data_IF_806838939824
#
_entry.id   IF_806838939824
#
_cell.length_a   1.000
_cell.length_b   1.000
_cell.length_c   1.000
_cell.angle_alpha   90.00
_cell.angle_beta   90.00
_cell.angle_gamma   90.00
#
_symmetry.space_group_name_H-M   'P 1'
#
loop_
_entity.id
_entity.type
_entity.pdbx_description
1 polymer ?
#
# COMPACT_ATOMS: atom_id res chain seq x y z
N UNK A 1 -26.47 -40.10 -45.29
CA UNK A 1 -25.37 -39.45 -44.63
C UNK A 1 -25.36 -38.19 -44.90
N UNK A 2 -25.52 -37.68 -42.80
CA UNK A 2 -25.47 -36.10 -43.19
C UNK A 2 -24.46 -35.97 -42.46
N UNK A 3 -22.99 -35.08 -42.96
CA UNK A 3 -22.03 -34.82 -42.21
C UNK A 3 -22.27 -33.57 -41.36
N UNK A 4 -22.56 -33.74 -40.03
CA UNK A 4 -22.57 -32.55 -38.98
C UNK A 4 -20.80 -31.77 -39.40
N UNK A 5 -21.18 -30.46 -39.77
CA UNK A 5 -19.58 -29.68 -39.45
C UNK A 5 -19.37 -29.56 -37.69
N UNK A 6 -18.45 -29.66 -37.58
CA UNK A 6 -17.71 -29.14 -36.31
C UNK A 6 -17.65 -27.78 -36.19
N UNK A 7 -17.45 -26.97 -37.26
CA UNK A 7 -16.81 -25.68 -37.39
C UNK A 7 -17.59 -25.15 -36.58
N UNK A 8 -18.92 -24.91 -36.12
CA UNK A 8 -19.80 -23.85 -35.59
C UNK A 8 -19.67 -24.05 -34.32
N UNK A 9 -18.99 -25.22 -33.45
CA UNK A 9 -19.12 -25.69 -32.12
C UNK A 9 -17.86 -24.98 -31.59
N UNK A 10 -16.62 -25.10 -32.77
CA UNK A 10 -15.06 -24.22 -32.08
C UNK A 10 -15.24 -23.04 -32.47
N UNK A 11 -16.18 -22.37 -33.43
CA UNK A 11 -16.27 -20.58 -33.00
C UNK A 11 -17.13 -20.26 -31.38
N UNK A 12 -18.09 -21.26 -31.28
CA UNK A 12 -18.65 -20.78 -30.31
C UNK A 12 -18.00 -20.58 -28.44
N UNK A 13 -16.96 -22.04 -28.54
CA UNK A 13 -15.84 -22.10 -27.74
C UNK A 13 -15.20 -20.91 -27.53
N UNK A 14 -14.63 -20.74 -29.09
CA UNK A 14 -13.32 -19.52 -28.69
C UNK A 14 -13.71 -18.21 -28.21
N UNK A 15 -15.33 -18.35 -28.79
CA UNK A 15 -15.57 -16.65 -28.33
C UNK A 15 -16.07 -17.09 -26.68
N UNK A 16 -16.46 -17.71 -26.44
CA UNK A 16 -16.79 -17.67 -24.61
C UNK A 16 -15.48 -17.79 -24.18
N UNK A 17 -14.16 -18.08 -24.94
CA UNK A 17 -12.93 -18.00 -24.36
C UNK A 17 -12.25 -16.76 -24.18
N UNK A 18 -12.61 -15.78 -25.29
CA UNK A 18 -12.08 -14.51 -25.54
C UNK A 18 -13.24 -13.63 -24.21
N UNK A 19 -14.38 -13.67 -23.91
CA UNK A 19 -15.50 -13.54 -23.12
C UNK A 19 -14.36 -13.35 -21.45
N UNK A 20 -14.12 -14.61 -21.07
CA UNK A 20 -13.46 -14.55 -19.72
C UNK A 20 -11.83 -14.15 -19.79
N UNK A 21 -11.56 -13.26 -21.01
CA UNK A 21 -10.17 -12.52 -20.95
C UNK A 21 -10.78 -10.58 -20.97
N UNK A 22 -11.55 -10.77 -20.79
CA UNK A 22 -12.18 -9.22 -20.72
C UNK A 22 -12.64 -8.59 -18.77
N UNK A 23 -12.66 -9.42 -18.43
CA UNK A 23 -12.87 -9.76 -16.56
C UNK A 23 -11.62 -8.94 -16.23
N UNK A 24 -12.37 -7.34 -15.72
CA UNK A 24 -11.13 -6.62 -14.89
C UNK A 24 -11.03 -7.40 -13.76
N UNK A 25 -9.40 -7.80 -13.47
CA UNK A 25 -8.72 -8.18 -12.27
C UNK A 25 -8.76 -7.27 -10.94
N UNK A 26 -10.23 -7.13 -10.67
CA UNK A 26 -10.32 -6.22 -9.13
C UNK A 26 -9.94 -7.31 -8.11
N UNK A 27 -8.76 -6.90 -7.72
CA UNK A 27 -8.28 -7.25 -6.31
C UNK A 27 -9.09 -7.21 -5.49
N UNK A 28 -9.89 -8.18 -5.13
CA UNK A 28 -10.69 -7.75 -3.99
C UNK A 28 -10.28 -7.50 -2.79
N UNK A 29 -9.36 -6.71 -2.78
CA UNK A 29 -8.92 -5.46 -1.34
C UNK A 29 -10.48 -4.99 -0.44
N UNK A 30 -10.13 -5.26 1.08
CA UNK A 30 -11.10 -5.32 1.69
C UNK A 30 -11.48 -3.68 1.82
N UNK A 31 -12.29 -3.78 1.10
CA UNK A 31 -13.29 -2.40 0.83
C UNK A 31 -13.80 -1.38 1.82
N UNK A 32 -13.12 -0.39 2.54
CA UNK A 32 -13.41 0.31 3.75
C UNK A 32 -14.80 1.34 3.28
N UNK A 33 -15.27 1.18 4.37
CA UNK A 33 -16.83 1.86 3.85
C UNK A 33 -16.35 3.34 4.02
N UNK A 34 -17.86 3.87 3.56
CA UNK A 34 -17.79 5.44 3.13
C UNK A 34 -17.23 5.97 4.24
N UNK A 35 -16.78 7.38 5.17
CA UNK A 35 -16.67 7.91 5.82
C UNK A 35 -15.50 9.00 6.18
N UNK A 36 -14.87 9.04 6.86
CA UNK A 36 -13.33 9.96 7.53
C UNK A 36 -12.93 9.20 8.35
N UNK A 37 -11.92 8.64 8.38
CA UNK A 37 -10.60 8.41 9.03
C UNK A 37 -9.54 8.97 9.24
N UNK A 38 -8.90 8.67 11.07
CA UNK A 38 -7.58 8.79 10.98
C UNK A 38 -6.39 7.76 10.64
N UNK A 39 -5.42 8.25 9.93
CA UNK A 39 -4.39 6.79 9.01
C UNK A 39 -3.31 7.84 9.64
N UNK A 40 -2.52 6.69 10.29
CA UNK A 40 -0.98 6.77 10.33
C UNK A 40 -0.31 6.63 9.25
N UNK A 41 0.86 7.33 9.27
CA UNK A 41 1.71 6.87 8.12
C UNK A 41 3.17 7.15 8.64
N UNK A 42 4.67 6.71 7.50
CA UNK A 42 5.51 7.30 7.82
C UNK A 42 6.23 7.97 6.57
N UNK A 43 6.98 8.39 6.16
CA UNK A 43 7.57 9.08 5.22
C UNK A 43 8.78 8.26 4.55
N UNK A 44 8.87 7.53 4.02
CA UNK A 44 9.79 6.65 3.32
C UNK A 44 10.67 7.45 2.37
N UNK A 45 12.25 7.28 2.01
CA UNK A 45 12.99 7.20 0.62
C UNK A 45 12.57 7.03 -0.53
N UNK A 46 12.83 7.09 -1.64
CA UNK A 46 12.59 6.79 -2.77
C UNK A 46 13.05 5.27 -2.92
N UNK A 47 14.15 5.15 -2.58
CA UNK A 47 15.06 4.46 -3.05
C UNK A 47 15.12 3.07 -2.24
N UNK A 48 15.09 3.47 -0.76
CA UNK A 48 14.71 2.60 0.12
C UNK A 48 13.77 2.45 1.23
N UNK A 49 13.66 0.96 2.12
CA UNK A 49 12.17 1.28 3.26
C UNK A 49 13.01 2.19 4.57
N UNK A 50 13.88 2.87 4.58
CA UNK A 50 14.04 3.45 6.13
C UNK A 50 13.22 5.24 5.95
N UNK A 51 13.17 5.74 6.92
CA UNK A 51 12.32 6.89 7.22
C UNK A 51 13.46 7.93 6.00
N UNK A 52 12.79 8.79 5.66
CA UNK A 52 13.28 10.04 5.10
C UNK A 52 12.99 10.99 6.12
N UNK A 53 13.87 12.17 6.22
CA UNK A 53 14.40 13.40 7.04
C UNK A 53 12.73 13.85 6.07
N UNK A 54 11.88 14.01 5.07
CA UNK A 54 11.08 14.85 4.87
C UNK A 54 10.06 14.13 5.94
N UNK A 55 10.14 13.49 6.66
CA UNK A 55 8.71 12.81 7.65
C UNK A 55 8.35 14.01 8.44
N UNK A 56 9.12 14.96 9.09
CA UNK A 56 8.70 15.14 10.39
C UNK A 56 8.20 16.39 9.90
N UNK A 57 8.44 16.80 8.64
CA UNK A 57 7.56 18.04 8.37
C UNK A 57 6.19 18.11 7.42
N UNK A 58 5.50 16.67 7.89
CA UNK A 58 4.19 16.22 7.81
C UNK A 58 3.54 15.63 8.95
N UNK A 59 2.34 16.24 9.61
CA UNK A 59 1.85 16.50 10.84
C UNK A 59 1.06 15.01 10.68
N UNK A 60 0.94 14.25 11.91
CA UNK A 60 0.11 12.69 12.01
C UNK A 60 -0.79 13.04 13.18
N UNK A 61 -1.98 12.30 12.88
CA UNK A 61 -2.27 11.19 11.70
C UNK A 61 -2.56 12.37 10.91
N UNK A 62 -2.92 11.84 9.17
CA UNK A 62 -3.64 12.31 8.50
C UNK A 62 -5.22 12.12 8.36
N UNK A 63 -5.98 12.56 7.71
CA UNK A 63 -7.35 12.37 7.25
C UNK A 63 -6.92 11.32 5.89
N UNK A 64 -7.67 10.35 5.72
CA UNK A 64 -8.25 9.31 4.85
C UNK A 64 -10.06 9.79 4.54
N UNK A 65 -10.40 10.34 3.82
CA UNK A 65 -12.08 10.30 3.10
C UNK A 65 -11.94 9.31 2.19
N UNK A 66 -12.97 8.17 2.41
CA UNK A 66 -13.79 7.65 1.37
C UNK A 66 -14.79 7.78 1.12
N UNK A 67 -15.31 7.53 -0.17
CA UNK A 67 -16.52 8.06 -0.79
C UNK A 67 -16.90 7.05 -2.02
N UNK A 68 -17.62 6.04 -2.11
CA UNK A 68 -17.99 5.63 -3.14
C UNK A 68 -16.97 4.32 -3.25
N UNK A 69 -15.94 4.52 -2.31
CA UNK A 69 -14.75 3.53 -2.15
C UNK A 69 -13.59 4.23 -3.26
N UNK A 70 -13.53 5.61 -3.38
CA UNK A 70 -12.59 6.31 -4.11
C UNK A 70 -11.82 6.81 -2.71
N UNK A 71 -10.91 6.79 -2.43
CA UNK A 71 -9.79 7.11 -1.05
C UNK A 71 -9.33 8.18 -1.58
N UNK A 72 -9.35 9.15 -0.53
CA UNK A 72 -8.53 10.51 -0.81
C UNK A 72 -7.66 10.69 0.66
N UNK A 73 -6.45 11.09 0.73
CA UNK A 73 -5.84 11.22 1.91
C UNK A 73 -5.19 13.25 1.76
N UNK A 74 -6.01 13.47 3.21
CA UNK A 74 -6.17 15.00 3.29
C UNK A 74 -4.26 14.76 4.37
N UNK A 75 -3.47 15.56 3.54
CA UNK A 75 -1.70 15.54 4.57
C UNK A 75 -1.71 17.13 5.08
N UNK A 76 -1.99 17.22 6.21
CA UNK A 76 -1.17 18.53 7.13
C UNK A 76 0.27 18.27 6.80
N UNK A 77 0.96 19.88 6.45
CA UNK A 77 2.57 19.51 6.96
C UNK A 77 2.35 20.77 6.89
N UNK A 78 3.94 21.28 7.92
CA UNK A 78 4.19 22.70 8.48
C UNK A 78 5.43 22.77 7.80
N UNK A 79 6.08 23.84 8.04
CA UNK A 79 6.82 24.58 6.83
C UNK A 79 6.95 24.61 5.55
N UNK A 80 5.67 25.44 5.31
CA UNK A 80 4.96 25.23 3.73
C UNK A 80 5.06 26.04 2.91
N UNK A 81 6.07 27.17 3.33
CA UNK A 81 6.86 28.09 2.66
C UNK A 81 8.18 27.21 1.66
N UNK A 82 8.66 25.88 2.51
CA UNK A 82 9.58 25.12 1.89
C UNK A 82 9.31 23.95 1.06
N UNK A 83 8.42 23.63 0.91
CA UNK A 83 7.52 22.89 -0.06
C UNK A 83 7.11 23.31 -1.25
N UNK A 84 7.62 23.84 -2.23
CA UNK A 84 7.16 25.10 -3.23
C UNK A 84 6.06 23.93 -4.17
N UNK A 85 6.80 22.88 -4.42
CA UNK A 85 5.86 22.18 -5.22
C UNK A 85 5.59 20.52 -4.55
N UNK A 86 3.82 19.78 -4.62
CA UNK A 86 3.92 18.76 -4.37
C UNK A 86 2.90 17.91 -5.19
N UNK A 87 3.84 16.95 -6.02
CA UNK A 87 3.15 16.07 -6.96
C UNK A 87 2.42 14.23 -6.76
N UNK A 88 1.68 14.26 -6.72
CA UNK A 88 0.74 13.26 -6.60
C UNK A 88 0.71 12.74 -7.82
N UNK A 89 0.62 11.09 -7.61
CA UNK A 89 0.15 10.23 -8.71
C UNK A 89 -1.17 10.41 -9.10
N UNK A 90 -1.48 10.64 -10.54
CA UNK A 90 -2.74 10.88 -11.21
C UNK A 90 -2.81 10.22 -12.46
N UNK A 91 -3.50 9.00 -12.69
CA UNK A 91 -4.43 7.89 -13.83
C UNK A 91 -2.66 8.02 -15.19
N UNK A 92 -1.09 7.49 -13.92
CA UNK A 92 0.01 7.23 -14.28
C UNK A 92 0.70 8.31 -14.38
N UNK A 93 0.49 9.43 -14.64
CA UNK A 93 1.23 10.84 -14.01
C UNK A 93 1.63 11.27 -12.91
N UNK A 94 2.30 12.49 -12.51
CA UNK A 94 2.47 13.37 -11.37
C UNK A 94 1.63 14.46 -11.80
N UNK A 95 0.76 15.12 -10.59
CA UNK A 95 0.22 16.40 -11.50
C UNK A 95 0.20 16.79 -9.47
N UNK A 96 0.20 18.26 -9.55
CA UNK A 96 -0.06 18.70 -8.59
C UNK A 96 -1.34 18.39 -7.50
N UNK A 97 -0.62 18.50 -6.32
CA UNK A 97 -1.96 17.46 -5.49
C UNK A 97 -2.82 18.73 -5.00
N UNK A 98 -4.27 18.99 -4.75
CA UNK A 98 -5.17 19.95 -4.39
C UNK A 98 -4.55 20.88 -3.34
N UNK A 99 -4.40 21.56 -2.93
CA UNK A 99 -4.26 22.15 -1.20
C UNK A 99 -5.87 22.67 -1.13
N UNK A 100 -6.64 22.16 0.27
CA UNK A 100 -7.74 22.21 0.80
C UNK A 100 -7.55 23.15 1.69
N UNK A 101 -6.46 23.11 2.62
CA UNK A 101 -6.32 24.22 3.59
C UNK A 101 -4.92 24.77 3.16
N UNK A 102 -4.95 26.40 4.27
CA UNK A 102 -3.55 27.20 4.46
C UNK A 102 -3.82 27.86 5.74
N UNK A 103 -2.91 27.92 6.08
CA UNK A 103 -2.66 28.99 7.65
C UNK A 103 -0.74 29.36 7.33
N UNK A 104 -1.33 30.94 6.78
CA UNK A 104 0.20 31.95 6.56
C UNK A 104 0.67 32.26 7.62
N UNK A 105 0.11 31.98 8.74
CA UNK A 105 0.65 32.20 10.38
C UNK A 105 1.00 31.21 11.32
N UNK A 106 0.77 30.13 10.97
CA UNK A 106 1.52 29.24 11.26
C UNK A 106 2.72 28.26 10.18
N UNK A 107 2.44 28.79 9.15
CA UNK A 107 3.13 28.29 8.42
C UNK A 107 3.08 27.05 8.10
N UNK A 108 1.93 26.47 7.63
CA UNK A 108 0.95 25.10 7.87
C UNK A 108 0.00 25.29 6.24
N UNK A 109 -0.35 23.81 5.58
CA UNK A 109 -1.35 24.15 4.88
C UNK A 109 -1.56 22.30 4.85
N UNK A 110 -2.85 22.29 3.94
CA UNK A 110 -2.95 20.74 3.61
C UNK A 110 -3.19 20.25 2.37
N UNK A 111 -2.57 19.52 1.97
CA UNK A 111 -2.97 19.20 0.64
C UNK A 111 -3.91 17.67 0.59
N UNK A 112 -4.58 17.79 -0.47
CA UNK A 112 -5.56 16.26 -0.43
C UNK A 112 -5.36 15.61 -1.81
N UNK A 113 -4.97 14.58 -2.12
CA UNK A 113 -5.06 13.56 -3.16
C UNK A 113 -5.09 12.51 -3.40
N UNK A 114 -5.64 11.52 -4.01
CA UNK A 114 -6.08 9.89 -4.26
C UNK A 114 -4.91 9.18 -3.97
N UNK A 115 -5.43 8.34 -3.25
CA UNK A 115 -4.47 6.91 -3.42
C UNK A 115 -5.37 5.39 -3.23
N UNK A 116 -4.97 4.54 -4.38
CA UNK A 116 -5.63 3.63 -4.60
C UNK A 116 -5.44 2.64 -4.14
N UNK A 117 -3.96 2.31 -3.30
CA UNK A 117 -4.07 0.80 -2.42
C UNK A 117 -3.44 1.46 -0.90
N UNK A 118 -3.49 1.42 0.23
CA UNK A 118 -3.24 1.23 1.45
C UNK A 118 -2.09 0.48 2.09
N UNK A 119 -1.62 -0.51 1.35
CA UNK A 119 -0.91 -1.27 1.88
C UNK A 119 -0.09 -1.37 0.71
N UNK A 120 0.61 -0.19 -0.06
CA UNK A 120 1.76 -0.41 -0.75
C UNK A 120 2.07 1.34 -0.70
N UNK A 121 3.39 1.68 -0.75
CA UNK A 121 3.77 2.88 -0.69
C UNK A 121 3.88 3.82 -1.83
N UNK A 122 2.61 5.05 -1.33
CA UNK A 122 2.58 5.76 -2.30
C UNK A 122 3.66 6.96 -3.03
N UNK A 123 4.72 6.84 -3.87
CA UNK A 123 5.35 7.93 -4.08
C UNK A 123 5.16 8.95 -4.54
N UNK A 124 5.51 10.23 -4.09
CA UNK A 124 4.60 11.59 -4.60
C UNK A 124 6.21 12.09 -4.87
N UNK A 125 6.12 13.59 -5.54
CA UNK A 125 7.64 14.28 -6.15
C UNK A 125 7.10 15.49 -4.93
N UNK A 126 8.43 16.10 -4.74
CA UNK A 126 8.50 17.47 -4.17
C UNK A 126 9.55 18.15 -4.67
N UNK A 127 9.32 19.54 -4.82
CA UNK A 127 10.11 20.59 -4.67
C UNK A 127 10.53 21.04 -3.57
N UNK A 128 12.06 20.98 -3.00
CA UNK A 128 12.42 21.69 -1.64
C UNK A 128 13.02 22.80 -1.92
N UNK A 129 12.89 24.43 -1.25
CA UNK A 129 13.85 25.22 -1.66
C UNK A 129 13.21 26.17 -0.22
N UNK A 130 14.68 26.14 0.22
CA UNK A 130 14.78 27.48 1.80
C UNK A 130 16.37 27.82 1.22
N UNK A 131 15.79 29.11 1.05
CA UNK A 131 16.63 30.22 0.80
C UNK A 131 17.64 30.87 1.25
N UNK A 132 17.52 30.63 2.68
CA UNK A 132 18.10 31.11 3.71
C UNK A 132 19.47 30.18 3.84
N UNK A 133 19.23 28.64 3.13
CA UNK A 133 20.06 27.94 3.35
C UNK A 133 21.04 27.16 2.28
N UNK A 134 20.09 28.18 0.94
CA UNK A 134 21.16 28.46 -0.29
C UNK A 134 20.58 26.84 -1.18
N UNK A 135 19.21 26.45 -0.40
CA UNK A 135 18.95 24.33 -0.89
C UNK A 135 17.88 24.93 -1.45
N UNK A 136 17.88 24.09 -2.88
CA UNK A 136 17.01 24.09 -4.09
C UNK A 136 16.90 22.21 -4.60
N UNK A 137 15.75 21.56 -4.30
CA UNK A 137 16.07 20.08 -4.35
C UNK A 137 14.86 19.70 -4.70
N UNK A 138 14.86 18.77 -5.60
CA UNK A 138 13.85 17.90 -6.32
C UNK A 138 14.11 16.23 -5.46
N UNK A 139 13.00 15.80 -4.47
CA UNK A 139 13.15 14.91 -4.01
C UNK A 139 11.63 13.81 -4.70
N UNK A 140 11.70 12.65 -4.53
CA UNK A 140 10.69 11.61 -4.60
C UNK A 140 10.76 11.04 -2.86
N UNK A 141 9.62 10.85 -2.45
CA UNK A 141 9.33 10.37 -1.25
C UNK A 141 8.17 9.57 -1.40
N UNK A 142 7.57 8.60 -0.55
CA UNK A 142 7.05 7.47 -0.53
C UNK A 142 6.25 7.68 0.66
N UNK A 143 5.26 7.65 0.65
CA UNK A 143 4.22 7.28 1.45
C UNK A 143 3.47 6.25 2.19
N UNK A 144 4.46 5.46 3.33
CA UNK A 144 3.83 4.23 3.52
C UNK A 144 2.64 4.32 4.60
N UNK A 145 1.36 3.87 4.58
CA UNK A 145 0.37 3.93 5.16
C UNK A 145 0.34 3.09 6.37
N UNK A 146 0.15 3.16 7.50
CA UNK A 146 -0.76 2.31 8.23
C UNK A 146 -2.41 1.87 7.63
N UNK A 147 -2.69 0.82 7.38
CA UNK A 147 -3.99 0.18 7.20
C UNK A 147 -4.87 -0.19 8.63
N UNK A 148 -4.72 -0.05 9.53
CA UNK A 148 -5.32 0.25 10.77
C UNK A 148 -5.81 1.68 11.07
N UNK A 149 -6.12 2.09 10.12
CA UNK A 149 -7.21 3.39 10.36
C UNK A 149 -8.34 3.49 11.89
N UNK A 150 -8.39 4.53 11.66
CA UNK A 150 -9.74 4.64 13.07
C UNK A 150 -10.83 6.03 13.00
N UNK A 151 -11.71 5.42 12.74
CA UNK A 151 -12.70 6.26 12.28
C UNK A 151 -13.21 7.54 13.33
N UNK A 152 -13.45 8.46 12.33
CA UNK A 152 -13.54 10.18 13.46
C UNK A 152 -15.00 10.32 13.76
N UNK A 153 -15.02 10.53 14.56
CA UNK A 153 -16.46 10.93 15.17
C UNK A 153 -17.30 9.58 15.53
N UNK A 154 -16.56 8.54 15.98
CA UNK A 154 -17.30 7.50 15.98
C UNK A 154 -16.14 6.86 17.77
N UNK A 155 -17.25 6.87 18.81
CA UNK A 155 -16.25 6.68 20.41
C UNK A 155 -16.93 4.98 20.53
N UNK A 156 -17.94 4.48 20.02
CA UNK A 156 -18.49 3.40 20.06
C UNK A 156 -18.22 2.16 18.72
N UNK A 157 -17.39 2.26 17.87
CA UNK A 157 -17.00 0.98 17.11
C UNK A 157 -15.52 0.52 16.85
N UNK A 158 -14.85 -0.26 17.60
CA UNK A 158 -13.74 -1.36 17.49
C UNK A 158 -13.63 -2.36 16.39
N UNK A 159 -13.61 -2.07 14.93
CA UNK A 159 -13.35 -2.97 14.46
C UNK A 159 -13.60 -4.22 14.34
N UNK A 160 -13.97 -4.31 13.24
CA UNK A 160 -14.95 -5.81 12.72
C UNK A 160 -13.82 -6.59 11.56
N UNK A 161 -13.28 -6.68 11.76
CA UNK A 161 -12.15 -7.95 10.93
C UNK A 161 -12.48 -9.44 10.72
N UNK A 162 -12.69 -9.95 10.58
CA UNK A 162 -13.35 -11.12 11.37
C UNK A 162 -11.88 -12.46 11.30
N UNK A 163 -11.58 -12.59 12.39
CA UNK A 163 -10.71 -14.06 13.03
C UNK A 163 -11.79 -14.71 13.80
N UNK A 164 -11.86 -15.97 12.93
CA UNK A 164 -12.54 -16.98 13.86
C UNK A 164 -11.63 -17.81 14.85
N UNK A 165 -12.54 -17.88 16.19
CA UNK A 165 -11.66 -18.29 17.16
C UNK A 165 -10.86 -19.45 17.17
N UNK A 166 -10.10 -19.96 18.15
CA UNK A 166 -10.48 -20.78 18.93
C UNK A 166 -9.50 -20.20 20.75
N UNK A 167 -9.66 -20.64 21.76
CA UNK A 167 -9.17 -20.07 22.93
C UNK A 167 -8.59 -20.87 23.68
N UNK A 168 -7.70 -20.37 24.47
CA UNK A 168 -6.99 -20.68 26.05
C UNK A 168 -6.79 -19.48 26.94
N UNK A 169 -7.70 -19.71 27.91
CA UNK A 169 -6.90 -18.77 29.06
C UNK A 169 -6.13 -19.52 30.20
N UNK A 170 -5.16 -18.16 30.55
CA UNK A 170 -5.06 -17.71 31.77
C UNK A 170 -4.13 -16.73 32.07
N UNK A 171 -3.77 -15.76 32.60
CA UNK A 171 -4.21 -15.32 33.99
C UNK A 171 -3.10 -15.21 35.15
N UNK A 172 -3.29 -13.72 35.42
CA UNK A 172 -1.94 -13.23 36.60
C UNK A 172 -0.79 -13.14 36.42
N UNK A 173 0.07 -11.79 36.10
CA UNK A 173 -0.34 -10.84 37.40
C UNK A 173 0.31 -9.72 37.40
N UNK A 174 0.24 -8.37 37.40
CA UNK A 174 1.18 -6.83 38.02
C UNK A 174 1.88 -6.98 38.63
N UNK A 175 3.28 -6.09 37.98
CA UNK A 175 3.90 -5.25 39.02
C UNK A 175 4.58 -3.98 38.21
N UNK A 176 4.60 -3.18 38.75
CA UNK A 176 5.17 -2.01 38.74
C UNK A 176 6.71 -1.94 39.59
N UNK A 177 7.56 -1.45 39.26
CA UNK A 177 7.82 -0.32 40.12
C UNK A 177 9.13 0.49 39.56
N UNK A 178 9.47 1.57 40.06
CA UNK A 178 10.86 2.65 39.87
C UNK A 178 11.92 2.07 40.00
N UNK A 179 13.01 2.96 40.13
CA UNK A 179 13.54 4.23 39.71
C UNK A 179 15.33 4.06 39.19
N UNK A 180 15.92 5.14 39.41
CA UNK A 180 16.22 6.24 38.51
C UNK A 180 17.10 6.92 38.00
N UNK A 181 17.59 8.34 37.62
CA UNK A 181 18.93 8.66 36.68
C UNK A 181 20.39 7.98 37.95
N UNK A 182 21.36 8.76 36.79
CA UNK A 182 22.04 9.21 36.43
C UNK A 182 23.19 9.54 36.10
N UNK A 183 23.95 9.63 35.16
CA UNK A 183 25.32 11.06 34.89
C UNK A 183 26.70 10.39 34.12
N UNK A 184 26.86 11.32 33.13
CA UNK A 184 28.27 11.61 32.67
C UNK A 184 28.80 10.55 31.90
N UNK A 185 29.12 11.01 30.52
CA UNK A 185 30.51 11.85 29.99
C UNK A 185 31.73 11.70 30.59
N UNK A 186 32.84 10.93 29.17
CA UNK A 186 33.59 12.13 29.02
C UNK A 186 34.35 11.49 27.86
N UNK A 187 34.56 11.65 26.62
CA UNK A 187 35.16 12.02 25.59
C UNK A 187 36.44 11.40 25.45
N UNK A 188 37.11 11.36 24.19
CA UNK A 188 38.07 10.48 23.37
C UNK A 188 38.12 9.19 22.72
N UNK A 189 38.68 8.69 21.83
CA UNK A 189 39.57 9.39 20.65
C UNK A 189 39.74 8.85 19.29
N UNK A 190 40.70 9.10 18.47
CA UNK A 190 40.49 9.11 17.04
C UNK A 190 41.08 7.89 16.47
N UNK A 191 40.22 6.92 15.17
CA UNK A 191 41.15 6.60 14.30
C UNK A 191 40.15 6.66 12.74
N UNK A 192 41.24 6.90 11.92
CA UNK A 192 41.38 7.37 10.19
C UNK A 192 41.42 6.35 9.62
N UNK A 193 40.57 5.61 8.73
CA UNK A 193 40.66 5.01 7.23
C UNK A 193 41.20 3.05 7.99
N UNK A 194 41.44 2.14 7.10
CA UNK A 194 40.74 2.54 5.51
C UNK A 194 40.23 1.47 4.81
N UNK A 195 39.70 1.50 3.65
CA UNK A 195 39.89 -0.33 2.93
C UNK A 195 38.89 -1.07 2.77
N UNK A 196 38.08 -1.67 1.46
CA UNK A 196 38.02 -2.80 0.80
C UNK A 196 36.71 -3.79 1.61
N UNK A 197 35.64 -3.81 0.48
CA UNK A 197 35.49 -4.17 -0.25
C UNK A 197 35.07 -5.82 0.12
N UNK A 198 34.32 -6.27 0.78
CA UNK A 198 33.43 -7.95 1.14
C UNK A 198 32.29 -8.44 -0.12
N UNK A 199 32.96 -8.96 -0.68
CA UNK A 199 31.29 -9.74 -1.79
C UNK A 199 30.91 -11.05 -1.13
N UNK A 200 29.89 -10.51 -0.76
CA UNK A 200 28.76 -11.56 -0.42
C UNK A 200 27.66 -11.06 0.73
N UNK A 201 26.21 -11.12 0.46
CA UNK A 201 25.82 -12.73 -0.64
C UNK A 201 24.01 -12.10 -1.01
N UNK A 202 23.65 -13.15 -2.04
CA UNK A 202 22.82 -12.54 -2.56
C UNK A 202 21.74 -13.27 -1.52
N UNK A 203 20.90 -12.54 -1.28
CA UNK A 203 19.95 -13.17 -0.21
C UNK A 203 17.90 -13.01 -0.92
N UNK A 204 18.06 -13.50 -1.96
CA UNK A 204 16.72 -13.98 -2.52
C UNK A 204 15.67 -13.81 -1.78
N UNK A 205 15.22 -12.50 -1.60
CA UNK A 205 13.67 -12.99 -0.37
C UNK A 205 12.62 -13.71 -0.97
N UNK A 206 12.24 -14.44 -0.19
CA UNK A 206 10.94 -15.56 -0.93
C UNK A 206 9.76 -14.32 -1.21
N UNK A 207 9.52 -14.60 -2.35
CA UNK A 207 8.23 -13.87 -2.62
C UNK A 207 6.94 -14.60 -2.47
N UNK A 208 6.40 -14.31 -1.72
CA UNK A 208 4.90 -14.30 -1.12
C UNK A 208 3.89 -14.12 -2.46
N UNK A 209 3.53 -14.11 -3.39
CA UNK A 209 2.57 -13.99 -4.62
C UNK A 209 2.03 -15.31 -4.82
N UNK A 210 0.81 -15.53 -3.85
CA UNK A 210 0.00 -17.07 -3.84
C UNK A 210 0.16 -16.73 -5.61
N UNK A 211 0.87 -18.13 -5.85
CA UNK A 211 0.83 -18.97 -7.30
C UNK A 211 -0.53 -20.12 -7.03
N UNK A 212 -1.45 -19.19 -6.54
CA UNK A 212 -3.01 -20.38 -6.74
C UNK A 212 -3.12 -20.97 -7.99
N UNK A 213 -2.62 -22.33 -7.68
CA UNK A 213 -2.76 -23.52 -9.01
C UNK A 213 -4.08 -23.22 -9.89
N UNK A 214 -4.18 -22.16 -10.82
CA UNK A 214 -5.05 -21.97 -12.11
C UNK A 214 -4.77 -23.25 -12.67
N UNK A 215 -3.98 -23.36 -13.02
CA UNK A 215 -3.14 -24.84 -14.10
C UNK A 215 -3.89 -26.10 -13.23
N UNK A 216 -3.73 -26.28 -11.79
CA UNK A 216 -4.62 -27.34 -11.48
C UNK A 216 -6.50 -27.33 -11.84
N UNK A 217 -6.91 -26.39 -11.33
CA UNK A 217 -8.40 -26.02 -11.77
C UNK A 217 -8.79 -26.27 -13.60
N UNK A 218 -7.77 -25.83 -13.77
CA UNK A 218 -7.68 -26.10 -15.47
C UNK A 218 -7.61 -27.38 -15.91
N UNK A 219 -6.85 -27.96 -15.44
CA UNK A 219 -6.53 -29.25 -15.32
C UNK A 219 -7.77 -30.47 -15.37
N UNK A 220 -8.47 -29.55 -14.19
CA UNK A 220 -9.40 -30.53 -13.57
C UNK A 220 -10.90 -30.41 -14.40
N UNK A 221 -11.01 -29.21 -14.95
CA UNK A 221 -12.02 -28.72 -16.06
C UNK A 221 -11.93 -29.42 -17.43
N UNK A 222 -10.20 -29.85 -17.76
CA UNK A 222 -9.98 -30.56 -19.12
C UNK A 222 -10.47 -31.62 -18.85
N UNK A 223 -10.07 -32.26 -17.42
CA UNK A 223 -10.29 -33.65 -17.11
C UNK A 223 -11.84 -34.46 -17.57
N UNK A 224 -12.52 -33.34 -16.92
CA UNK A 224 -13.98 -33.30 -16.81
C UNK A 224 -14.58 -33.36 -17.88
N UNK A 225 -14.03 -32.33 -18.95
CA UNK A 225 -14.71 -31.95 -19.94
C UNK A 225 -14.37 -33.70 -20.73
N UNK A 226 -13.17 -33.77 -20.84
CA UNK A 226 -12.91 -35.44 -21.57
C UNK A 226 -13.70 -36.43 -21.40
N UNK A 227 -13.93 -36.54 -19.76
CA UNK A 227 -15.00 -37.30 -19.13
C UNK A 227 -16.09 -37.87 -20.20
N UNK A 228 -16.63 -36.35 -19.91
CA UNK A 228 -17.93 -36.11 -20.51
C UNK A 228 -18.12 -36.34 -21.73
N UNK A 229 -17.41 -35.50 -23.12
CA UNK A 229 -17.01 -36.32 -23.93
C UNK A 229 -17.46 -37.50 -24.56
N UNK A 230 -16.16 -38.21 -23.88
CA UNK A 230 -16.33 -39.67 -24.05
C UNK A 230 -17.64 -40.59 -23.01
N UNK A 231 -18.38 -40.35 -22.35
CA UNK A 231 -19.76 -40.86 -22.28
C UNK A 231 -20.99 -40.44 -23.01
N UNK A 232 -21.03 -38.72 -23.44
CA UNK A 232 -21.97 -39.24 -24.76
C UNK A 232 -21.20 -39.68 -25.75
N UNK A 233 -19.94 -40.03 -25.92
CA UNK A 233 -19.70 -40.97 -27.64
C UNK A 233 -20.39 -42.21 -27.08
N UNK A 234 -20.42 -42.83 -25.64
CA UNK A 234 -20.64 -44.38 -25.84
C UNK A 234 -22.39 -44.34 -25.17
N UNK A 235 -23.23 -43.19 -25.60
CA UNK A 235 -24.34 -42.82 -25.03
C UNK A 235 -25.44 -43.32 -26.38
N UNK A 236 -25.11 -43.49 -27.37
CA UNK A 236 -25.22 -43.03 -29.21
C UNK A 236 -24.67 -44.24 -29.56
#
# INVERSE_FOLDING_TARGET
MRKFSVLPAFIITLVCMLAFLVMPSGQASAKLADGIYDINYVIKKAEDDSASMANDYFEKPAKLVVKNGEMKVQVPMNHSAWITEFKSPDNGNFVDSKVISKDEAADKRTVEFKVDDLSKPLGVKIHVVVPSANYDHHYTIRFAFDANVKAVGDDNNAAVVTKTDDQTKKDGQVKEEQKKEESKETNKDANKGTNESGKAEKTDNPKTGDDARIGLFAALVLISGVFLVRKVKLSK
#
